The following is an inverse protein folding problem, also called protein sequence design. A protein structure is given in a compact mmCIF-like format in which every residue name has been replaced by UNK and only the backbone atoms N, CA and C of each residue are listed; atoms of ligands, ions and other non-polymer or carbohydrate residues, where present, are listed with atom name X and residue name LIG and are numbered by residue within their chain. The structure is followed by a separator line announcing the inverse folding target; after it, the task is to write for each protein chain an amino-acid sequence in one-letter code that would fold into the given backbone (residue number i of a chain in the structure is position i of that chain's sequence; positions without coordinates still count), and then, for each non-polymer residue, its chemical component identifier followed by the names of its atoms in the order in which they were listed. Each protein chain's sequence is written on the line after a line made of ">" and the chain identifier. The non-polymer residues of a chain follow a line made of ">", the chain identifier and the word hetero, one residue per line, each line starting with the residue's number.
data_IF_067136786157
#
_entry.id   IF_067136786157
#
_cell.length_a   1.000
_cell.length_b   1.000
_cell.length_c   1.000
_cell.angle_alpha   90.00
_cell.angle_beta   90.00
_cell.angle_gamma   90.00
#
_symmetry.space_group_name_H-M   'P 1'
#
loop_
_entity.id
_entity.type
_entity.pdbx_description
1 polymer ?
#
# COMPACT_ATOMS: atom_id res chain seq x y z
N UNK A 1 -32.34 55.53 14.49
CA UNK A 1 -31.88 54.73 14.83
C UNK A 1 -32.60 53.69 16.30
N UNK A 2 -33.00 54.24 17.36
CA UNK A 2 -33.81 53.52 18.02
C UNK A 2 -34.82 53.05 17.56
N UNK A 3 -36.22 53.11 16.99
CA UNK A 3 -36.86 53.12 16.53
C UNK A 3 -36.76 51.74 15.42
N UNK A 4 -35.74 51.50 14.51
CA UNK A 4 -35.34 50.20 14.51
C UNK A 4 -34.79 49.28 15.08
N UNK A 5 -33.97 49.79 16.04
CA UNK A 5 -33.85 47.96 17.07
C UNK A 5 -34.53 48.05 17.98
N UNK A 6 -35.62 49.08 18.37
CA UNK A 6 -37.17 48.13 19.18
C UNK A 6 -37.70 47.54 18.17
N UNK A 7 -38.66 48.03 16.53
CA UNK A 7 -39.20 47.25 15.64
C UNK A 7 -38.24 45.82 16.00
N UNK A 8 -36.81 45.47 15.53
CA UNK A 8 -35.97 44.28 15.32
C UNK A 8 -36.01 43.70 16.80
N UNK A 9 -35.96 44.07 17.99
CA UNK A 9 -36.06 43.13 19.24
C UNK A 9 -37.73 42.62 19.12
N UNK A 10 -38.65 43.59 19.37
CA UNK A 10 -40.21 43.03 18.87
C UNK A 10 -40.34 41.98 17.91
N UNK A 11 -39.73 42.12 16.76
CA UNK A 11 -39.89 41.38 15.75
C UNK A 11 -39.34 39.55 16.43
N UNK A 12 -38.01 39.88 16.67
CA UNK A 12 -37.32 38.56 17.52
C UNK A 12 -38.37 38.25 18.79
N UNK A 13 -38.63 38.80 19.53
CA UNK A 13 -39.41 38.04 20.63
C UNK A 13 -41.34 37.32 20.04
N UNK A 14 -41.60 38.39 18.96
CA UNK A 14 -43.15 37.74 18.61
C UNK A 14 -42.62 36.50 17.99
N UNK A 15 -41.65 36.12 16.92
CA UNK A 15 -41.21 34.98 16.52
C UNK A 15 -40.59 33.67 17.32
N UNK A 16 -40.25 34.26 18.25
CA UNK A 16 -39.64 33.09 19.80
C UNK A 16 -41.27 32.60 20.04
N UNK A 17 -42.03 33.51 20.67
CA UNK A 17 -42.98 33.33 20.97
C UNK A 17 -43.87 32.49 19.97
N UNK A 18 -43.91 32.72 18.78
CA UNK A 18 -44.86 32.15 17.66
C UNK A 18 -44.04 30.50 17.59
N UNK A 19 -42.96 30.17 17.52
CA UNK A 19 -42.15 28.87 17.30
C UNK A 19 -42.57 28.17 18.77
N UNK A 20 -42.78 29.30 20.42
CA UNK A 20 -43.28 28.11 21.29
C UNK A 20 -44.61 27.66 21.37
N UNK A 21 -45.22 28.74 20.62
CA UNK A 21 -46.75 28.10 19.97
C UNK A 21 -46.99 27.08 19.91
N UNK A 22 -46.25 26.52 18.97
CA UNK A 22 -46.29 25.32 17.97
C UNK A 22 -45.70 24.23 17.94
N UNK A 23 -44.90 23.84 19.13
CA UNK A 23 -44.04 23.09 19.35
C UNK A 23 -43.80 21.90 18.49
N UNK A 24 -44.72 21.26 18.02
CA UNK A 24 -44.65 20.11 17.59
C UNK A 24 -44.67 20.67 15.78
N UNK A 25 -44.86 21.58 15.26
CA UNK A 25 -44.61 21.80 14.38
C UNK A 25 -43.38 21.80 13.95
N UNK A 26 -42.72 22.88 14.75
CA UNK A 26 -41.34 23.60 15.04
C UNK A 26 -40.19 22.54 15.19
N UNK A 27 -40.34 21.56 16.17
CA UNK A 27 -39.58 20.58 16.56
C UNK A 27 -39.70 19.34 14.60
N UNK A 28 -40.85 19.10 14.66
CA UNK A 28 -40.35 18.40 13.17
C UNK A 28 -39.98 19.02 11.69
N UNK A 29 -39.74 20.35 12.04
CA UNK A 29 -39.37 21.36 10.66
C UNK A 29 -37.74 21.56 11.26
N UNK A 30 -37.58 21.77 12.24
CA UNK A 30 -36.17 21.46 12.47
C UNK A 30 -35.62 20.32 12.41
N UNK A 31 -36.07 19.46 13.13
CA UNK A 31 -35.48 18.01 12.75
C UNK A 31 -35.33 17.82 10.77
N UNK A 32 -36.40 18.19 10.52
CA UNK A 32 -36.18 17.85 8.53
C UNK A 32 -35.16 18.35 9.07
N UNK A 33 -34.91 19.85 9.21
CA UNK A 33 -33.46 20.63 8.09
C UNK A 33 -32.42 19.82 9.07
N UNK A 34 -32.04 19.50 9.96
CA UNK A 34 -31.62 18.54 10.92
C UNK A 34 -30.86 17.21 9.73
N UNK A 35 -32.17 16.67 9.32
CA UNK A 35 -31.38 15.34 8.86
C UNK A 35 -31.27 15.57 7.71
N UNK A 36 -31.74 16.60 6.81
CA UNK A 36 -31.19 17.29 5.60
C UNK A 36 -29.75 17.43 5.61
N UNK A 37 -28.79 18.85 6.61
CA UNK A 37 -28.00 18.63 6.35
C UNK A 37 -26.97 17.85 7.04
N UNK A 38 -27.36 17.14 7.64
CA UNK A 38 -26.71 15.86 8.50
C UNK A 38 -26.14 15.12 7.14
N UNK A 39 -26.99 14.39 6.62
CA UNK A 39 -27.44 13.63 5.31
C UNK A 39 -26.04 14.07 4.16
N UNK A 40 -26.40 14.90 4.17
CA UNK A 40 -25.35 16.36 3.01
C UNK A 40 -23.52 16.20 3.63
N UNK A 41 -23.88 16.73 4.89
CA UNK A 41 -22.44 16.48 5.48
C UNK A 41 -21.68 14.88 5.58
N UNK A 42 -22.70 13.99 5.71
CA UNK A 42 -21.99 12.73 5.39
C UNK A 42 -21.85 12.02 4.26
N UNK A 43 -22.08 12.19 3.13
CA UNK A 43 -22.09 12.19 2.33
C UNK A 43 -20.40 12.84 1.92
N UNK A 44 -20.46 14.36 1.85
CA UNK A 44 -19.64 15.45 1.32
C UNK A 44 -17.85 14.55 2.36
N UNK A 45 -18.51 13.88 3.27
CA UNK A 45 -16.96 13.23 4.22
C UNK A 45 -16.66 12.08 3.86
N UNK A 46 -17.34 10.83 3.09
CA UNK A 46 -17.43 9.95 2.84
C UNK A 46 -16.30 10.10 1.48
N UNK A 47 -17.25 11.05 0.34
CA UNK A 47 -16.23 11.29 -1.14
C UNK A 47 -15.15 11.40 -0.30
N UNK A 48 -14.92 12.99 0.38
CA UNK A 48 -13.65 13.49 0.91
C UNK A 48 -12.52 12.62 1.35
N UNK A 49 -13.10 11.99 2.15
CA UNK A 49 -12.13 10.51 2.38
C UNK A 49 -11.82 9.38 1.32
N UNK A 50 -12.43 8.84 0.80
CA UNK A 50 -12.52 8.44 -1.02
C UNK A 50 -11.35 8.96 -1.25
N UNK A 51 -11.82 10.26 -2.05
CA UNK A 51 -10.78 10.69 -2.55
C UNK A 51 -9.25 10.89 -1.96
N UNK A 52 -9.15 11.45 -1.09
CA UNK A 52 -8.22 11.30 0.11
C UNK A 52 -7.24 9.72 0.19
N UNK A 53 -7.82 8.39 0.32
CA UNK A 53 -7.52 7.96 0.12
C UNK A 53 -6.91 7.32 -1.21
N UNK A 54 -7.93 7.30 -2.36
CA UNK A 54 -7.63 7.11 -3.85
C UNK A 54 -5.88 7.74 -3.87
N UNK A 55 -5.88 9.38 -3.48
CA UNK A 55 -4.92 9.95 -3.95
C UNK A 55 -3.49 9.68 -3.27
N UNK A 56 -3.52 9.16 -2.19
CA UNK A 56 -2.59 8.37 -1.45
C UNK A 56 -2.33 7.63 -1.65
N UNK A 57 -3.17 6.54 -2.36
CA UNK A 57 -2.64 5.14 -2.87
C UNK A 57 -2.33 5.61 -4.46
N UNK A 58 -2.26 6.51 -5.13
CA UNK A 58 -2.33 6.79 -5.90
C UNK A 58 -0.29 7.41 -5.97
N UNK A 59 -0.07 7.97 -4.88
CA UNK A 59 0.80 8.86 -4.68
C UNK A 59 2.19 7.81 -4.41
N UNK A 60 1.40 6.96 -3.79
CA UNK A 60 2.96 5.48 -3.43
C UNK A 60 3.08 5.25 -5.06
N UNK A 61 2.42 5.03 -5.74
CA UNK A 61 3.26 4.42 -7.14
C UNK A 61 4.14 5.83 -7.65
N UNK A 62 4.89 6.85 -7.07
CA UNK A 62 5.78 7.62 -7.49
C UNK A 62 4.80 8.42 -8.64
N UNK A 63 5.04 9.49 -8.81
CA UNK A 63 5.15 10.83 -9.86
C UNK A 63 6.45 10.60 -10.79
N UNK A 64 6.17 10.28 -12.05
CA UNK A 64 7.21 10.34 -13.25
C UNK A 64 7.43 9.01 -13.28
N UNK A 65 7.18 7.70 -12.73
CA UNK A 65 7.91 6.31 -12.93
C UNK A 65 6.97 5.96 -14.20
N UNK A 66 8.09 5.33 -14.78
CA UNK A 66 7.43 4.42 -16.52
C UNK A 66 7.44 3.22 -15.95
N UNK A 67 6.46 1.97 -15.90
CA UNK A 67 6.49 0.38 -15.84
C UNK A 67 6.53 -0.21 -16.60
N UNK A 68 7.72 -1.06 -16.72
CA UNK A 68 7.80 -1.85 -18.16
C UNK A 68 7.25 -3.18 -17.75
N UNK A 69 6.30 -3.98 -18.12
CA UNK A 69 5.88 -5.05 -17.87
C UNK A 69 5.48 -5.92 -18.78
N UNK A 70 4.90 -6.90 -18.42
CA UNK A 70 4.34 -8.17 -19.55
C UNK A 70 2.68 -7.96 -18.88
N UNK A 71 2.47 -7.70 -18.46
CA UNK A 71 0.96 -7.45 -18.07
C UNK A 71 0.46 -6.01 -17.84
N UNK A 72 -0.44 -5.45 -18.72
CA UNK A 72 -1.06 -4.01 -18.42
C UNK A 72 -1.72 -3.90 -17.04
N UNK A 73 -1.68 -2.71 -16.40
CA UNK A 73 -2.39 -2.43 -15.31
C UNK A 73 -4.08 -2.12 -15.61
N UNK A 74 -4.77 -3.21 -14.25
CA UNK A 74 -5.90 -2.94 -14.25
C UNK A 74 -6.44 -3.51 -15.46
N UNK A 75 -6.42 -5.33 -15.34
CA UNK A 75 -7.32 -6.15 -16.25
C UNK A 75 -8.49 -6.26 -14.85
N UNK A 76 -9.67 -5.77 -15.97
CA UNK A 76 -10.94 -5.88 -15.08
C UNK A 76 -11.62 -7.05 -15.97
N UNK A 77 -12.73 -7.25 -15.85
CA UNK A 77 -13.31 -8.41 -15.78
C UNK A 77 -13.87 -9.23 -17.29
N UNK A 78 -13.47 -7.75 -18.52
CA UNK A 78 -13.45 -7.95 -19.82
C UNK A 78 -11.56 -7.99 -20.63
N UNK A 79 -10.76 -8.64 -19.55
CA UNK A 79 -9.30 -8.33 -19.55
C UNK A 79 -8.56 -9.94 -20.93
N UNK A 80 -8.18 -9.36 -21.68
CA UNK A 80 -7.92 -10.64 -23.14
C UNK A 80 -6.72 -10.48 -22.42
N UNK A 81 -6.29 -11.25 -21.36
CA UNK A 81 -5.12 -11.89 -20.60
C UNK A 81 -4.32 -12.98 -21.92
N UNK A 82 -5.02 -13.56 -22.99
CA UNK A 82 -4.66 -14.10 -24.10
C UNK A 82 -3.77 -13.11 -25.44
N UNK A 83 -4.04 -12.36 -25.27
CA UNK A 83 -3.15 -11.45 -25.93
C UNK A 83 -1.78 -10.82 -25.36
N UNK A 84 -1.63 -11.28 -24.58
CA UNK A 84 -0.06 -10.77 -23.94
C UNK A 84 0.41 -11.86 -23.47
N UNK A 85 -0.13 -13.49 -23.73
CA UNK A 85 0.86 -14.28 -23.26
C UNK A 85 2.40 -14.64 -24.08
N UNK A 86 1.98 -14.17 -25.03
CA UNK A 86 3.28 -14.16 -26.06
C UNK A 86 4.20 -13.00 -25.83
N UNK A 87 3.95 -11.98 -24.84
CA UNK A 87 4.84 -10.86 -24.44
C UNK A 87 6.36 -11.13 -23.96
N UNK A 88 7.02 -10.93 -24.39
CA UNK A 88 8.77 -11.50 -23.47
C UNK A 88 8.51 -10.62 -22.02
N UNK A 89 9.10 -11.67 -20.96
CA UNK A 89 9.02 -11.19 -19.27
C UNK A 89 10.16 -9.92 -19.30
N UNK A 90 10.22 -9.35 -19.23
CA UNK A 90 11.23 -7.76 -18.85
C UNK A 90 12.71 -8.83 -17.99
N UNK A 91 13.81 -8.61 -18.61
CA UNK A 91 15.09 -9.23 -17.82
C UNK A 91 15.64 -8.66 -17.31
N UNK A 92 16.42 -8.86 -16.33
CA UNK A 92 17.34 -8.23 -15.39
C UNK A 92 18.56 -7.21 -16.32
N UNK A 93 19.11 -7.95 -17.15
CA UNK A 93 20.24 -7.55 -18.41
C UNK A 93 19.82 -6.23 -19.01
N UNK A 94 17.60 -6.10 -19.53
CA UNK A 94 17.55 -5.16 -19.74
C UNK A 94 17.12 -4.19 -18.75
N UNK A 95 17.28 -4.08 -17.73
CA UNK A 95 17.38 -2.70 -16.92
C UNK A 95 18.68 -2.31 -17.00
N UNK A 96 19.90 -3.38 -17.16
CA UNK A 96 21.21 -2.79 -17.01
C UNK A 96 21.64 -2.05 -18.53
N UNK A 97 20.76 -2.38 -19.54
CA UNK A 97 21.15 -1.88 -20.54
C UNK A 97 20.60 -0.99 -20.79
N UNK A 98 19.35 -0.03 -19.89
CA UNK A 98 18.71 0.97 -20.02
C UNK A 98 19.24 1.86 -19.02
N UNK A 99 19.88 1.28 -18.14
CA UNK A 99 20.60 2.26 -17.73
C UNK A 99 21.98 2.55 -18.00
N UNK A 100 22.32 2.14 -18.83
CA UNK A 100 23.50 2.59 -19.89
C UNK A 100 23.40 3.41 -21.25
N UNK A 101 21.99 3.35 -21.54
CA UNK A 101 21.29 4.23 -22.94
C UNK A 101 20.87 5.39 -22.52
N UNK A 102 19.57 5.25 -21.23
CA UNK A 102 19.00 6.05 -21.04
C UNK A 102 19.43 7.22 -20.44
N UNK A 103 19.39 8.48 -20.99
CA UNK A 103 19.45 9.96 -20.67
C UNK A 103 18.55 10.74 -19.95
N UNK A 104 17.41 9.99 -19.92
CA UNK A 104 16.14 10.92 -19.10
C UNK A 104 15.90 9.71 -17.70
N UNK A 105 16.14 8.93 -17.49
CA UNK A 105 15.82 8.35 -16.30
C UNK A 105 16.87 8.51 -15.09
N UNK A 106 16.69 8.62 -14.53
CA UNK A 106 17.53 9.24 -13.15
C UNK A 106 17.70 8.18 -12.38
N UNK A 107 16.26 7.00 -11.79
CA UNK A 107 16.81 5.56 -11.35
C UNK A 107 16.45 4.60 -12.38
N UNK A 108 16.61 3.36 -12.34
CA UNK A 108 16.25 2.16 -12.96
C UNK A 108 16.32 1.04 -11.96
N UNK A 109 15.08 0.57 -12.02
CA UNK A 109 15.14 -0.32 -10.60
C UNK A 109 14.44 -1.91 -11.24
N UNK A 110 14.66 -3.17 -11.15
CA UNK A 110 14.34 -3.86 -11.88
C UNK A 110 13.30 -4.97 -9.89
N UNK A 111 12.73 -5.49 -10.42
CA UNK A 111 11.79 -6.02 -9.13
C UNK A 111 11.23 -7.58 -9.80
N UNK A 112 11.17 -8.13 -9.01
CA UNK A 112 10.39 -9.77 -9.72
C UNK A 112 9.61 -10.20 -8.40
N UNK A 113 8.69 -10.02 -8.55
CA UNK A 113 7.47 -11.12 -7.61
C UNK A 113 7.42 -12.46 -7.62
N UNK A 114 7.30 -13.46 -6.34
CA UNK A 114 6.70 -14.49 -6.65
C UNK A 114 5.90 -14.41 -5.52
N UNK A 115 4.69 -14.94 -5.60
CA UNK A 115 3.39 -15.13 -4.68
C UNK A 115 2.95 -16.12 -4.46
N UNK A 116 2.21 -16.17 -3.32
CA UNK A 116 1.95 -17.34 -2.38
C UNK A 116 2.92 -18.29 -1.73
N UNK A 117 4.08 -17.32 -1.45
CA UNK A 117 4.78 -18.49 -0.55
C UNK A 117 4.60 -18.62 1.20
N UNK A 118 5.14 -19.35 1.28
CA UNK A 118 5.23 -19.53 2.97
C UNK A 118 6.26 -18.94 3.27
N UNK A 119 5.93 -18.49 4.56
CA UNK A 119 7.26 -17.79 5.42
C UNK A 119 7.08 -18.85 6.52
N UNK A 120 8.06 -19.35 7.30
CA UNK A 120 8.51 -20.07 8.53
C UNK A 120 9.17 -19.61 9.59
N UNK A 121 8.81 -19.37 10.81
CA UNK A 121 9.92 -19.68 11.99
C UNK A 121 9.02 -20.14 12.96
N UNK A 122 10.59 -21.23 13.07
CA UNK A 122 10.04 -22.35 14.17
C UNK A 122 8.73 -22.93 13.86
N UNK A 123 7.98 -22.72 15.26
CA UNK A 123 6.31 -23.49 14.82
C UNK A 123 5.39 -22.01 14.11
N UNK A 124 5.94 -21.05 14.03
CA UNK A 124 4.88 -20.13 13.12
C UNK A 124 4.94 -20.33 11.99
N UNK A 125 4.18 -20.14 11.16
CA UNK A 125 4.13 -20.08 9.62
C UNK A 125 3.00 -18.50 9.22
N UNK A 126 3.36 -18.27 8.21
CA UNK A 126 2.92 -17.19 7.30
C UNK A 126 2.66 -17.80 6.28
N UNK A 127 1.38 -18.06 5.27
CA UNK A 127 1.09 -18.24 4.16
C UNK A 127 0.82 -17.16 3.23
N UNK A 128 0.62 -17.34 1.46
CA UNK A 128 0.43 -16.41 0.77
C UNK A 128 1.27 -15.14 0.96
N UNK A 129 2.32 -15.01 1.34
CA UNK A 129 3.16 -14.19 1.16
C UNK A 129 3.56 -14.01 -0.44
N UNK A 130 3.52 -12.55 -0.58
CA UNK A 130 4.12 -12.14 -1.54
C UNK A 130 5.88 -11.72 -1.62
N UNK A 131 6.76 -12.49 -2.38
CA UNK A 131 8.18 -12.29 -2.07
C UNK A 131 8.48 -11.43 -2.75
N UNK A 132 9.07 -10.35 -2.75
CA UNK A 132 9.64 -9.26 -3.98
C UNK A 132 11.22 -9.18 -4.00
N UNK A 133 11.47 -9.72 -4.64
CA UNK A 133 13.32 -9.47 -5.33
C UNK A 133 13.42 -8.61 -6.09
N UNK A 134 14.40 -7.36 -5.29
CA UNK A 134 14.09 -5.93 -6.20
C UNK A 134 16.24 -5.75 -5.90
N UNK A 135 16.08 -5.00 -6.86
CA UNK A 135 17.77 -4.03 -7.08
C UNK A 135 17.61 -2.65 -6.17
N UNK A 136 18.81 -2.46 -5.75
CA UNK A 136 19.04 -1.59 -4.92
C UNK A 136 18.05 0.15 -4.95
N UNK A 137 18.53 -0.24 -6.70
CA UNK A 137 17.52 1.66 -6.67
C UNK A 137 15.83 1.52 -6.72
N UNK A 138 15.47 0.57 -6.04
CA UNK A 138 14.02 0.27 -6.34
C UNK A 138 13.66 1.55 -4.92
N UNK A 139 14.48 0.94 -3.86
CA UNK A 139 13.86 2.14 -3.08
C UNK A 139 13.67 3.69 -3.13
N UNK A 140 14.58 4.01 -4.28
CA UNK A 140 14.73 5.21 -5.17
C UNK A 140 13.54 5.86 -5.35
N UNK A 141 12.92 4.59 -6.25
CA UNK A 141 11.56 4.85 -6.84
C UNK A 141 10.38 5.16 -6.22
N UNK A 142 10.42 3.41 -4.99
CA UNK A 142 9.34 3.86 -4.50
C UNK A 142 10.43 4.15 -3.02
N UNK A 143 9.20 4.64 -2.23
CA UNK A 143 9.53 5.54 -0.57
C UNK A 143 9.09 4.20 0.31
N UNK A 144 10.05 3.27 0.73
CA UNK A 144 9.57 2.49 1.86
C UNK A 144 9.79 2.96 3.03
N UNK A 145 8.38 3.39 4.06
CA UNK A 145 8.24 3.85 5.47
C UNK A 145 8.74 3.00 6.30
N UNK A 146 9.72 2.53 6.83
CA UNK A 146 10.29 1.62 7.67
C UNK A 146 9.78 1.38 9.20
N UNK A 147 9.10 0.31 9.93
CA UNK A 147 8.53 0.86 11.31
C UNK A 147 9.96 0.55 12.25
N UNK A 148 10.55 -0.58 11.73
CA UNK A 148 12.08 -0.63 12.66
C UNK A 148 13.10 -0.97 11.50
N UNK A 149 14.41 -0.59 12.37
CA UNK A 149 15.43 -1.35 11.28
C UNK A 149 16.06 -0.18 10.24
N UNK A 150 16.27 -1.03 9.57
CA UNK A 150 17.06 -0.44 8.17
C UNK A 150 16.77 -1.45 6.77
N UNK A 151 17.10 -0.23 5.64
CA UNK A 151 16.67 -1.19 4.69
C UNK A 151 18.36 -1.30 3.70
N UNK A 152 18.40 -2.09 2.80
CA UNK A 152 19.65 -2.60 2.14
C UNK A 152 20.31 -1.75 2.01
N UNK A 153 21.36 -1.97 2.08
CA UNK A 153 23.13 -1.36 1.46
C UNK A 153 23.05 -1.80 -0.37
N UNK A 154 23.68 -1.05 -0.35
CA UNK A 154 23.90 -1.36 -1.64
C UNK A 154 25.03 -2.41 -1.74
N UNK A 155 26.20 -2.72 -1.38
CA UNK A 155 26.88 -3.72 -1.31
C UNK A 155 26.21 -5.28 -0.88
N UNK A 156 25.19 -5.23 -0.43
CA UNK A 156 24.27 -6.23 0.04
C UNK A 156 23.05 -6.95 -0.44
N UNK A 157 22.84 -5.82 -1.56
CA UNK A 157 21.59 -5.91 -2.45
C UNK A 157 22.96 -6.72 -3.94
N UNK A 158 23.89 -6.37 -3.94
CA UNK A 158 24.87 -6.70 -5.10
C UNK A 158 25.35 -7.65 -4.49
N UNK A 159 25.63 -7.86 -3.56
CA UNK A 159 26.36 -9.09 -2.98
C UNK A 159 25.60 -10.97 -3.07
N UNK A 160 23.73 -10.29 -2.93
CA UNK A 160 22.74 -10.93 -3.13
C UNK A 160 22.92 -11.67 -1.61
N UNK A 161 23.09 -10.69 -0.65
CA UNK A 161 23.24 -11.10 0.87
C UNK A 161 22.05 -11.67 1.45
N UNK A 162 22.11 -13.25 2.30
CA UNK A 162 20.42 -13.48 2.50
C UNK A 162 19.85 -13.17 3.57
N UNK A 163 19.14 -12.02 3.33
CA UNK A 163 18.36 -10.80 4.12
C UNK A 163 17.03 -10.84 3.77
N UNK A 164 16.31 -9.98 4.51
CA UNK A 164 14.69 -9.54 4.10
C UNK A 164 14.55 -8.31 5.14
N UNK A 165 13.47 -7.58 4.20
CA UNK A 165 12.65 -6.80 5.13
C UNK A 165 10.98 -7.33 5.32
N UNK A 166 10.39 -7.32 6.42
CA UNK A 166 9.09 -7.88 6.06
C UNK A 166 7.90 -7.02 6.14
N UNK A 167 7.10 -7.29 5.82
CA UNK A 167 5.50 -6.92 6.11
C UNK A 167 5.44 -6.63 7.89
N UNK A 168 4.06 -5.85 8.18
CA UNK A 168 3.57 -5.73 9.27
C UNK A 168 2.95 -6.85 9.80
N UNK A 169 2.41 -7.10 8.33
CA UNK A 169 1.41 -8.88 8.69
C UNK A 169 2.08 -9.66 9.07
N UNK A 170 3.39 -9.81 8.45
CA UNK A 170 4.31 -11.21 8.62
C UNK A 170 4.48 -10.76 9.91
N UNK A 171 5.02 -9.79 10.35
CA UNK A 171 6.10 -9.95 11.74
C UNK A 171 4.71 -9.83 12.64
N UNK A 172 3.49 -9.56 12.53
CA UNK A 172 2.46 -10.11 13.63
C UNK A 172 2.15 -11.43 13.78
N UNK A 173 2.31 -12.11 12.34
CA UNK A 173 1.29 -13.29 12.93
C UNK A 173 3.24 -14.58 13.09
N UNK A 174 4.20 -14.09 13.05
CA UNK A 174 5.61 -14.62 13.11
C UNK A 174 5.98 -14.55 14.28
N UNK A 175 5.80 -13.27 14.94
CA UNK A 175 6.46 -12.76 16.57
C UNK A 175 5.24 -12.38 17.41
N UNK A 176 6.03 -12.65 18.43
CA UNK A 176 5.05 -12.66 19.64
C UNK A 176 5.23 -10.81 19.87
N UNK A 177 4.41 -10.59 20.50
CA UNK A 177 4.11 -8.91 21.56
C UNK A 177 5.27 -8.40 21.74
N UNK A 178 6.14 -7.62 21.54
CA UNK A 178 7.59 -7.27 22.38
C UNK A 178 8.27 -7.75 21.89
N UNK A 179 8.39 -8.95 21.05
CA UNK A 179 9.64 -9.25 20.81
C UNK A 179 10.70 -9.12 19.67
N UNK A 180 12.42 -8.75 20.05
CA UNK A 180 13.17 -8.61 19.25
C UNK A 180 13.29 -8.94 17.74
N UNK A 181 12.76 -8.30 17.06
CA UNK A 181 12.35 -9.06 15.32
C UNK A 181 13.88 -8.85 14.24
N UNK A 182 14.12 -7.64 14.78
CA UNK A 182 15.84 -7.20 13.84
C UNK A 182 16.82 -7.96 14.68
N UNK A 183 17.82 -9.08 13.28
CA UNK A 183 18.61 -9.88 13.00
C UNK A 183 17.79 -11.31 13.62
N UNK A 184 16.94 -11.57 13.53
CA UNK A 184 15.91 -12.80 13.78
C UNK A 184 15.87 -13.46 11.95
N UNK A 185 15.63 -15.08 12.67
CA UNK A 185 15.99 -15.62 11.39
C UNK A 185 14.69 -16.47 10.98
N UNK A 186 14.22 -15.94 9.33
CA UNK A 186 13.12 -16.76 8.79
C UNK A 186 13.32 -17.77 7.99
N UNK A 187 12.55 -18.44 7.84
CA UNK A 187 12.74 -19.48 6.36
C UNK A 187 11.85 -18.83 5.23
N UNK A 188 11.83 -18.86 4.20
CA UNK A 188 11.32 -19.13 2.85
C UNK A 188 10.98 -19.82 1.67
N UNK A 189 10.42 -21.58 1.93
CA UNK A 189 10.54 -22.13 0.32
C UNK A 189 12.03 -22.65 1.25
N UNK A 190 12.63 -22.56 1.96
CA UNK A 190 13.61 -23.37 2.51
C UNK A 190 15.01 -22.46 2.60
N UNK A 191 14.99 -21.73 2.29
CA UNK A 191 15.99 -20.72 2.31
C UNK A 191 15.80 -19.78 3.74
N UNK A 192 16.94 -19.63 4.39
CA UNK A 192 16.71 -19.01 5.75
C UNK A 192 17.41 -17.38 5.15
N UNK A 193 16.60 -16.41 5.91
CA UNK A 193 17.09 -15.30 5.88
C UNK A 193 16.91 -14.73 7.02
N UNK A 194 17.99 -13.10 7.73
CA UNK A 194 17.66 -12.48 8.12
C UNK A 194 17.14 -11.51 8.25
N UNK A 195 16.05 -10.96 9.06
CA UNK A 195 15.17 -9.75 9.23
C UNK A 195 15.79 -8.76 9.40
N UNK A 196 16.23 -7.83 8.53
CA UNK A 196 16.72 -6.42 8.98
C UNK A 196 16.00 -5.06 9.43
N UNK A 197 14.37 -5.61 8.74
CA UNK A 197 13.99 -4.35 9.17
C UNK A 197 12.33 -4.41 9.05
N UNK A 198 11.60 -3.78 9.17
CA UNK A 198 9.98 -4.09 9.41
C UNK A 198 9.20 -2.66 8.46
N UNK A 199 8.39 -2.76 7.69
CA UNK A 199 7.87 -2.00 6.73
C UNK A 199 6.82 -1.33 7.60
N UNK A 200 6.38 -0.04 7.70
CA UNK A 200 5.34 0.61 8.74
C UNK A 200 4.09 0.13 7.84
N UNK A 201 3.25 -0.51 8.81
CA UNK A 201 1.79 -1.20 8.28
C UNK A 201 0.70 0.38 7.63
N UNK A 202 0.68 -0.13 6.23
CA UNK A 202 0.01 0.72 5.59
C UNK A 202 -1.61 0.59 5.55
N UNK A 203 -2.44 -1.06 6.01
CA UNK A 203 -3.50 -1.48 5.96
C UNK A 203 -4.11 -2.04 4.53
N UNK A 204 -5.22 -2.02 3.89
CA UNK A 204 -5.83 -2.58 3.02
C UNK A 204 -5.49 -1.25 1.71
N UNK A 205 -4.80 -1.13 0.87
CA UNK A 205 -4.88 0.02 -0.02
C UNK A 205 -5.68 -0.71 -1.12
N UNK A 206 -6.75 0.34 -1.71
CA UNK A 206 -7.82 0.15 -1.83
C UNK A 206 -6.84 0.64 -3.93
N UNK A 207 -5.94 0.59 -3.98
CA UNK A 207 -5.30 0.94 -5.26
C UNK A 207 -3.93 0.53 -4.89
N UNK A 208 -3.58 -0.54 -5.34
CA UNK A 208 -1.97 -1.37 -5.45
C UNK A 208 -1.95 -2.12 -4.45
N UNK A 209 -0.42 -2.69 -4.19
CA UNK A 209 -0.11 -3.74 -3.18
C UNK A 209 0.04 -3.21 -1.70
N UNK A 210 -0.28 -3.46 -0.99
CA UNK A 210 -0.23 -3.45 0.56
C UNK A 210 0.90 -4.43 1.03
N UNK A 211 2.33 -3.14 1.02
CA UNK A 211 3.65 -4.12 1.66
C UNK A 211 3.18 -4.97 2.91
N UNK A 212 2.25 -4.83 3.67
CA UNK A 212 2.06 -5.53 4.65
C UNK A 212 1.86 -7.16 4.98
N UNK A 213 1.59 -7.94 3.64
CA UNK A 213 1.78 -9.14 3.27
C UNK A 213 2.89 -9.88 2.54
N UNK A 214 4.29 -8.87 2.29
CA UNK A 214 5.06 -8.49 1.31
C UNK A 214 6.36 -8.83 2.08
N UNK A 215 7.20 -10.07 1.59
CA UNK A 215 8.47 -9.84 2.13
C UNK A 215 9.54 -9.30 0.53
N UNK A 216 10.63 -8.58 1.34
CA UNK A 216 11.64 -7.65 -0.02
C UNK A 216 12.91 -8.57 0.63
N UNK A 217 13.33 -8.84 -0.60
CA UNK A 217 15.10 -9.94 -0.65
C UNK A 217 15.72 -8.95 -1.94
N UNK A 218 17.06 -9.26 -1.50
CA UNK A 218 17.62 -8.83 -2.81
C UNK A 218 17.45 -9.37 -4.08
N UNK A 219 17.78 -9.35 -5.24
CA UNK A 219 17.41 -9.78 -6.60
C UNK A 219 17.84 -10.90 -6.76
N UNK A 220 19.36 -11.15 -6.55
CA UNK A 220 20.18 -12.19 -6.47
C UNK A 220 19.65 -13.33 -5.69
N UNK A 221 18.82 -12.72 -4.47
CA UNK A 221 18.84 -14.01 -3.68
C UNK A 221 17.52 -14.97 -4.43
N UNK A 222 16.39 -14.11 -4.61
CA UNK A 222 15.25 -14.31 -5.56
C UNK A 222 15.60 -15.32 -6.65
N UNK A 223 16.67 -14.95 -7.53
CA UNK A 223 17.11 -16.65 -8.70
C UNK A 223 17.37 -17.77 -8.50
N UNK A 224 18.07 -18.08 -6.99
CA UNK A 224 18.32 -18.81 -6.05
C UNK A 224 16.95 -19.58 -5.80
N UNK A 225 15.75 -18.80 -5.67
CA UNK A 225 14.72 -19.91 -5.27
C UNK A 225 13.87 -20.38 -6.72
N UNK A 226 13.83 -19.65 -7.79
CA UNK A 226 13.74 -20.27 -9.14
C UNK A 226 14.38 -20.84 -9.77
N UNK A 227 15.72 -21.29 -9.22
CA UNK A 227 16.52 -22.49 -10.00
C UNK A 227 16.36 -23.68 -9.57
N UNK A 228 16.29 -24.09 -8.22
CA UNK A 228 16.16 -25.02 -7.47
C UNK A 228 14.52 -25.56 -7.62
N UNK A 229 13.45 -24.25 -7.43
CA UNK A 229 12.17 -25.28 -7.62
C UNK A 229 12.31 -25.86 -9.40
N UNK A 230 13.17 -24.85 -10.26
CA UNK A 230 12.94 -25.51 -11.81
C UNK A 230 13.54 -27.18 -12.12
N UNK A 231 14.64 -27.52 -10.55
CA UNK A 231 15.30 -29.14 -10.86
C UNK A 231 14.46 -29.96 -9.99
N UNK A 232 13.70 -29.70 -9.45
CA UNK A 232 12.87 -30.67 -8.93
C UNK A 232 11.80 -30.53 -9.61
N UNK A 233 11.30 -29.98 -10.62
CA UNK A 233 10.52 -30.32 -11.72
C UNK A 233 11.05 -31.19 -12.35
N UNK A 234 12.07 -31.68 -12.65
CA UNK A 234 12.39 -32.45 -13.72
C UNK A 234 13.12 -33.77 -13.29
N UNK A 235 12.72 -34.13 -11.76
CA UNK A 235 13.05 -35.39 -11.50
C UNK A 235 11.90 -36.31 -11.58
#
# INVERSE_FOLDING_TARGET
>A
MRTYFRLLKESFVFAFISLATNKLRTLLSLLGITIGIFAIILVYSIVDSLEKSIRDSVSQFGDNVVYVQKWPWGGGADFAWWKYLNRPVPLSNEAELLKRRSQYAEHIAFGSSLGGATVKRDAYNATGVDVLGTTFEYNKIWSFELAQGRYFTESEMNAGRPMCIIGASIAEGLFLPGEEIIAQRISISGVKLTVIGIFQKVGESLVGQSYDNMVVVPFKNCLLYTSDAADESRG
#
